data_IF_179952317776
#
_entry.id   IF_179952317776
#
_cell.length_a   1.000
_cell.length_b   1.000
_cell.length_c   1.000
_cell.angle_alpha   90.00
_cell.angle_beta   90.00
_cell.angle_gamma   90.00
#
_symmetry.space_group_name_H-M   'P 1'
#
loop_
_entity.id
_entity.type
_entity.pdbx_description
1 polymer ?
#
# COMPACT_ATOMS: atom_id res chain seq x y z
N UNK A 1 24.93 78.19 14.52
CA UNK A 1 24.57 76.51 14.79
C UNK A 1 23.75 76.50 16.14
N UNK A 2 22.77 75.78 16.04
CA UNK A 2 22.19 74.98 15.35
C UNK A 2 20.22 75.69 15.59
N UNK A 3 19.06 74.94 14.87
CA UNK A 3 18.06 74.38 14.96
C UNK A 3 17.74 73.61 15.51
N UNK A 4 16.46 72.74 16.02
CA UNK A 4 14.97 73.53 15.52
C UNK A 4 13.66 73.08 16.77
N UNK A 5 12.62 73.85 16.65
CA UNK A 5 11.59 73.30 16.82
C UNK A 5 10.90 72.07 17.52
N UNK A 6 10.29 72.27 18.52
CA UNK A 6 8.82 71.37 19.21
C UNK A 6 8.65 70.02 18.32
N UNK A 7 7.81 69.25 19.55
CA UNK A 7 6.14 68.94 19.38
C UNK A 7 5.98 67.81 20.00
N UNK A 8 5.13 67.77 21.04
CA UNK A 8 3.91 67.11 21.55
C UNK A 8 4.33 65.84 22.30
N UNK A 9 3.65 64.73 23.30
CA UNK A 9 3.15 63.78 24.03
C UNK A 9 1.87 63.38 23.48
N UNK A 10 1.67 62.42 23.00
CA UNK A 10 0.94 61.32 23.51
C UNK A 10 0.90 60.53 22.13
N UNK A 11 0.90 58.43 22.23
CA UNK A 11 0.56 57.91 21.89
C UNK A 11 0.39 56.16 22.33
N UNK A 12 -0.11 56.49 23.27
CA UNK A 12 -1.52 55.06 24.21
C UNK A 12 -0.62 53.95 23.25
N UNK A 13 0.43 52.71 23.55
CA UNK A 13 0.75 51.74 22.83
C UNK A 13 -0.07 50.55 22.65
N UNK A 14 -1.46 50.44 22.44
CA UNK A 14 -2.47 49.18 22.32
C UNK A 14 -1.16 47.93 21.48
N UNK A 15 -0.48 47.19 22.75
CA UNK A 15 -0.33 45.95 21.86
C UNK A 15 -1.34 45.00 21.65
N UNK A 16 -1.59 45.28 20.64
CA UNK A 16 -2.66 43.61 19.98
C UNK A 16 -2.11 42.30 19.95
N UNK A 17 -2.06 41.70 20.82
CA UNK A 17 -1.81 40.25 20.95
C UNK A 17 -2.54 39.68 19.75
N UNK A 18 -2.10 39.24 18.64
CA UNK A 18 -2.71 38.57 17.44
C UNK A 18 -2.02 37.00 17.90
N UNK A 19 -2.88 36.43 18.90
CA UNK A 19 -2.82 34.87 19.01
C UNK A 19 -3.07 34.00 17.83
N UNK A 20 -1.97 34.24 16.89
CA UNK A 20 -2.33 33.56 15.39
C UNK A 20 -2.74 31.95 16.20
N UNK A 21 -3.89 31.45 15.79
CA UNK A 21 -4.36 30.40 15.35
C UNK A 21 -3.34 29.66 14.28
N UNK A 22 -2.62 29.70 14.87
CA UNK A 22 -1.84 28.02 13.63
C UNK A 22 -2.94 27.06 13.77
N UNK A 23 -4.00 26.81 12.92
CA UNK A 23 -4.46 25.81 12.97
C UNK A 23 -2.85 24.29 12.02
N UNK A 24 -2.52 24.08 12.87
CA UNK A 24 -1.67 22.58 12.69
C UNK A 24 -2.63 21.86 11.51
N UNK A 25 -1.84 21.86 10.06
CA UNK A 25 -2.39 20.83 9.14
C UNK A 25 -2.12 19.80 9.85
N UNK A 26 -3.33 18.83 9.74
CA UNK A 26 -2.59 17.19 10.17
C UNK A 26 -1.52 16.71 9.00
N UNK A 27 -0.31 15.94 9.41
CA UNK A 27 0.90 15.45 8.44
C UNK A 27 -0.42 14.48 7.17
N UNK A 28 -0.70 14.97 6.04
CA UNK A 28 -0.62 14.00 5.36
C UNK A 28 0.31 12.85 4.84
N UNK A 29 0.56 12.17 5.09
CA UNK A 29 0.98 10.84 4.94
C UNK A 29 0.94 9.69 3.72
N UNK A 30 1.37 9.36 2.50
CA UNK A 30 1.13 8.85 1.84
C UNK A 30 1.52 7.32 1.70
N UNK A 31 0.87 6.48 1.81
CA UNK A 31 1.04 5.12 1.79
C UNK A 31 0.62 3.94 0.69
N UNK A 32 0.57 2.65 1.17
CA UNK A 32 0.37 1.92 -0.42
C UNK A 32 -0.43 0.97 0.65
N UNK A 33 -1.40 0.26 0.48
CA UNK A 33 -2.12 -1.08 1.24
C UNK A 33 -2.23 -2.23 0.15
N UNK A 34 -1.83 -3.34 0.10
CA UNK A 34 -2.41 -4.36 -0.88
C UNK A 34 -2.58 -5.59 0.33
N UNK A 35 -4.04 -6.30 -0.34
CA UNK A 35 -4.70 -6.95 0.18
C UNK A 35 -6.20 -7.76 -0.86
N UNK A 36 -6.56 -8.80 -0.09
CA UNK A 36 -8.07 -9.33 -0.33
C UNK A 36 -9.21 -8.25 0.20
N UNK A 37 -10.11 -8.39 -1.10
CA UNK A 37 -11.10 -7.48 -0.59
C UNK A 37 -12.12 -8.31 0.58
N UNK A 38 -11.83 -8.26 1.72
CA UNK A 38 -13.04 -9.01 2.43
C UNK A 38 -14.90 -8.55 2.01
N UNK A 39 -15.00 -6.71 2.04
CA UNK A 39 -16.31 -6.22 2.22
C UNK A 39 -15.91 -4.93 1.70
N UNK A 40 -17.11 -4.73 0.68
CA UNK A 40 -16.64 -3.22 0.12
C UNK A 40 -18.37 -2.68 0.71
N UNK A 41 -18.18 -1.80 1.32
CA UNK A 41 -19.76 -1.10 1.98
C UNK A 41 -19.70 0.71 0.96
N UNK A 42 -20.14 0.74 0.13
CA UNK A 42 -20.09 1.95 -0.79
C UNK A 42 -21.25 2.89 -0.04
N UNK A 43 -22.27 2.68 0.97
CA UNK A 43 -23.38 3.99 1.50
C UNK A 43 -22.53 4.00 3.02
N UNK A 44 -20.97 3.55 3.62
CA UNK A 44 -20.65 3.34 4.69
C UNK A 44 -18.98 3.92 4.40
N UNK A 45 -19.06 4.42 3.07
CA UNK A 45 -17.66 4.54 2.44
C UNK A 45 -16.41 4.00 3.09
N UNK A 46 -16.57 2.46 3.21
CA UNK A 46 -15.64 2.01 3.74
C UNK A 46 -15.34 0.43 2.84
N UNK A 47 -14.24 0.06 2.91
CA UNK A 47 -13.16 -1.02 2.52
C UNK A 47 -12.49 -1.52 3.57
N UNK A 48 -12.68 -3.09 3.91
CA UNK A 48 -12.28 -3.88 4.56
C UNK A 48 -11.10 -4.82 3.64
N UNK A 49 -10.33 -4.79 4.00
CA UNK A 49 -8.99 -6.14 3.71
C UNK A 49 -8.36 -6.71 4.44
N UNK A 50 -8.04 -8.14 3.83
CA UNK A 50 -7.08 -8.66 4.96
C UNK A 50 -5.92 -8.54 4.13
N UNK A 51 -4.85 -9.52 4.87
CA UNK A 51 -3.22 -9.21 4.24
C UNK A 51 -3.24 -10.90 3.90
N UNK A 52 -3.44 -11.28 4.04
CA UNK A 52 -3.67 -12.75 3.70
C UNK A 52 -2.35 -14.05 3.61
N UNK A 53 -1.34 -13.09 4.40
CA UNK A 53 -0.10 -13.97 4.32
C UNK A 53 -0.08 -14.77 5.39
N UNK A 54 -0.23 -16.20 5.12
CA UNK A 54 0.06 -17.58 6.37
C UNK A 54 1.97 -17.78 6.36
N UNK A 55 2.54 -17.10 6.97
CA UNK A 55 4.10 -17.09 6.69
C UNK A 55 4.41 -17.27 8.39
N UNK A 56 5.43 -18.41 8.33
CA UNK A 56 5.95 -19.28 9.43
C UNK A 56 5.36 -19.83 10.57
N UNK A 57 5.47 -19.86 11.84
CA UNK A 57 4.62 -20.70 12.49
C UNK A 57 3.62 -19.86 13.33
N UNK A 58 3.20 -18.49 12.48
CA UNK A 58 2.02 -17.79 12.79
C UNK A 58 1.68 -18.09 12.27
N UNK A 59 -0.17 -18.10 12.85
CA UNK A 59 -0.87 -17.90 11.68
C UNK A 59 -0.99 -16.32 11.66
N UNK A 60 -0.67 -15.80 10.15
CA UNK A 60 -0.84 -14.74 10.05
C UNK A 60 -1.85 -14.13 9.54
N UNK A 61 -2.99 -14.08 10.82
CA UNK A 61 -4.34 -13.15 10.69
C UNK A 61 -3.62 -11.58 11.09
N UNK A 62 -3.52 -11.52 10.31
CA UNK A 62 -2.98 -10.14 9.69
C UNK A 62 -4.64 -9.30 9.95
N UNK A 63 -4.82 -8.56 11.32
CA UNK A 63 -6.02 -7.62 11.39
C UNK A 63 -6.76 -6.90 10.62
N UNK A 64 -7.75 -7.50 10.02
CA UNK A 64 -8.22 -6.87 8.97
C UNK A 64 -8.20 -5.27 8.75
N UNK A 65 -7.73 -5.03 7.92
CA UNK A 65 -7.42 -3.31 7.42
C UNK A 65 -8.78 -2.54 7.41
N UNK A 66 -9.30 -1.75 7.73
CA UNK A 66 -10.25 -0.73 7.39
C UNK A 66 -10.23 0.50 7.02
N UNK A 67 -10.92 0.92 5.77
CA UNK A 67 -9.92 1.91 5.35
C UNK A 67 -11.14 2.67 4.94
N UNK A 68 -11.07 4.01 4.81
CA UNK A 68 -12.29 4.90 4.47
C UNK A 68 -12.17 4.78 2.67
N UNK A 69 -12.94 4.72 1.78
CA UNK A 69 -13.40 4.74 0.65
C UNK A 69 -14.56 5.39 -0.01
N UNK A 70 -14.25 6.37 -0.15
CA UNK A 70 -15.20 7.64 -1.17
C UNK A 70 -15.50 7.58 -2.52
N UNK A 71 -16.42 6.30 -3.11
CA UNK A 71 -16.71 5.96 -4.18
C UNK A 71 -17.20 6.69 -5.14
N UNK A 72 -17.54 8.13 -4.74
CA UNK A 72 -18.13 8.98 -5.61
C UNK A 72 -17.02 10.03 -6.09
N UNK A 73 -16.08 10.22 -4.80
CA UNK A 73 -14.47 10.94 -5.46
C UNK A 73 -13.85 9.89 -6.13
N UNK A 74 -13.97 8.56 -6.07
CA UNK A 74 -13.18 7.66 -7.07
C UNK A 74 -14.19 7.13 -8.62
N UNK A 75 -15.70 7.66 -8.30
CA UNK A 75 -16.26 7.23 -9.80
C UNK A 75 -15.76 8.66 -10.79
N UNK A 76 -15.34 9.80 -10.37
CA UNK A 76 -15.04 11.04 -11.73
C UNK A 76 -13.93 10.54 -12.01
N UNK A 77 -12.97 9.80 -11.51
CA UNK A 77 -11.61 9.77 -12.13
C UNK A 77 -11.76 7.62 -12.86
N UNK A 78 -12.39 7.72 -14.08
CA UNK A 78 -13.53 6.66 -14.75
C UNK A 78 -12.02 5.26 -14.92
N UNK A 79 -10.62 6.16 -14.96
CA UNK A 79 -10.08 5.24 -15.58
C UNK A 79 -9.46 4.17 -14.06
N UNK A 80 -9.92 4.68 -12.56
CA UNK A 80 -9.53 3.84 -11.49
C UNK A 80 -10.46 2.66 -10.95
N UNK A 81 -11.74 2.70 -11.89
CA UNK A 81 -12.71 1.80 -11.07
C UNK A 81 -12.57 0.46 -11.75
N UNK A 82 -11.96 -0.80 -10.76
CA UNK A 82 -12.82 -2.32 -11.23
C UNK A 82 -14.41 -2.35 -10.37
N UNK A 83 -14.88 -2.62 -11.11
CA UNK A 83 -16.47 -3.44 -10.09
C UNK A 83 -16.01 -4.18 -8.96
N UNK A 84 -15.37 -3.68 -8.05
CA UNK A 84 -15.17 -4.66 -6.69
C UNK A 84 -15.85 -5.73 -6.32
N UNK A 85 -15.38 -6.34 -6.03
CA UNK A 85 -16.07 -8.04 -5.22
C UNK A 85 -15.10 -8.72 -4.11
N UNK A 86 -16.13 -9.14 -3.40
CA UNK A 86 -15.12 -10.01 -1.98
C UNK A 86 -14.15 -10.64 -3.05
N UNK A 87 -13.03 -10.80 -2.59
CA UNK A 87 -12.14 -12.16 -3.24
C UNK A 87 -11.64 -11.28 -4.04
N UNK A 88 -11.12 -10.01 -4.80
CA UNK A 88 -10.75 -9.22 -5.75
C UNK A 88 -9.29 -9.18 -4.48
N UNK A 89 -7.98 -9.45 -5.09
CA UNK A 89 -6.91 -8.72 -4.51
C UNK A 89 -6.79 -7.23 -5.44
N UNK A 90 -6.51 -6.69 -4.24
CA UNK A 90 -6.34 -5.11 -4.52
C UNK A 90 -5.25 -4.18 -4.10
N UNK A 91 -4.59 -3.57 -4.79
CA UNK A 91 -3.85 -2.59 -4.15
C UNK A 91 -4.36 -1.00 -4.23
N UNK A 92 -4.36 -0.26 -2.71
CA UNK A 92 -4.69 0.91 -2.77
C UNK A 92 -3.70 1.74 -2.53
N UNK A 93 -3.41 3.18 -3.06
CA UNK A 93 -2.93 4.14 -2.86
C UNK A 93 -3.50 4.84 -1.25
N UNK A 94 -2.87 5.44 -0.49
CA UNK A 94 -3.39 5.68 0.88
C UNK A 94 -3.34 7.00 1.33
N UNK A 95 -3.89 7.60 1.81
CA UNK A 95 -3.48 8.91 2.35
C UNK A 95 -3.86 8.86 4.02
N UNK A 96 -3.00 9.29 5.04
CA UNK A 96 -2.92 8.75 6.24
C UNK A 96 -3.26 10.55 6.66
N UNK A 97 -4.27 10.78 7.48
CA UNK A 97 -4.83 12.14 8.18
C UNK A 97 -4.86 11.46 9.52
N UNK A 98 -3.97 11.78 10.01
CA UNK A 98 -4.30 11.92 12.22
C UNK A 98 -4.67 10.14 11.77
N UNK A 99 -5.35 9.54 12.93
CA UNK A 99 -6.07 8.28 12.78
C UNK A 99 -7.04 7.77 11.64
N UNK A 100 -7.24 8.25 10.63
CA UNK A 100 -7.89 7.91 9.32
C UNK A 100 -6.86 7.85 8.68
N UNK A 101 -7.12 6.21 7.98
CA UNK A 101 -6.11 6.36 6.49
C UNK A 101 -7.57 6.12 5.68
N UNK A 102 -7.74 6.84 4.19
CA UNK A 102 -8.53 7.26 3.27
C UNK A 102 -7.47 6.30 2.36
N UNK A 103 -8.58 5.65 1.38
CA UNK A 103 -8.35 5.07 0.08
C UNK A 103 -8.32 5.79 -1.07
N UNK A 104 -7.30 6.61 -1.75
CA UNK A 104 -7.57 7.49 -2.87
C UNK A 104 -7.11 7.15 -4.05
N UNK A 105 -6.98 5.58 -4.24
CA UNK A 105 -7.07 4.90 -5.69
C UNK A 105 -6.98 3.41 -5.64
N UNK A 106 -8.35 2.82 -5.94
CA UNK A 106 -8.28 1.37 -6.19
C UNK A 106 -7.56 0.61 -7.75
N UNK A 107 -6.76 -0.18 -7.31
CA UNK A 107 -6.16 -0.89 -8.80
C UNK A 107 -6.47 -2.20 -8.11
N UNK A 108 -7.04 -2.98 -9.24
CA UNK A 108 -7.66 -4.35 -8.78
C UNK A 108 -6.09 -5.14 -9.30
N UNK A 109 -5.22 -5.94 -9.07
CA UNK A 109 -4.33 -6.21 -9.35
C UNK A 109 -4.99 -7.72 -10.21
N UNK A 110 -3.47 -8.20 -11.44
CA UNK A 110 -4.11 -9.06 -12.01
C UNK A 110 -4.48 -10.28 -11.96
N UNK A 111 -5.60 -10.84 -11.44
CA UNK A 111 -5.86 -11.78 -11.15
C UNK A 111 -4.74 -13.19 -10.53
N UNK A 112 -4.28 -12.75 -9.07
CA UNK A 112 -3.67 -13.55 -8.51
C UNK A 112 -4.20 -14.68 -8.10
N UNK A 113 -5.21 -15.62 -8.90
CA UNK A 113 -5.85 -16.92 -8.77
C UNK A 113 -7.03 -16.48 -8.23
N UNK A 114 -8.45 -15.95 -9.03
CA UNK A 114 -9.98 -16.21 -8.34
C UNK A 114 -9.64 -17.11 -7.43
N UNK A 115 -10.14 -17.31 -6.20
CA UNK A 115 -10.61 -18.25 -5.06
C UNK A 115 -8.88 -18.97 -4.52
N UNK A 116 -8.24 -18.56 -4.49
CA UNK A 116 -6.91 -19.06 -3.86
C UNK A 116 -7.47 -18.86 -2.51
N UNK A 117 -7.85 -20.26 -1.64
CA UNK A 117 -8.26 -19.91 -0.30
C UNK A 117 -7.12 -18.97 0.69
N UNK A 118 -7.65 -18.71 1.87
CA UNK A 118 -6.66 -17.70 3.22
C UNK A 118 -5.51 -18.16 2.82
N UNK A 119 -4.59 -17.17 3.02
CA UNK A 119 -3.17 -17.33 3.30
C UNK A 119 -2.30 -17.76 2.11
N UNK A 120 -2.44 -17.54 0.96
CA UNK A 120 -1.65 -18.35 -0.32
C UNK A 120 -1.40 -16.54 -0.96
N UNK A 121 -1.66 -15.35 -0.37
CA UNK A 121 -0.94 -14.50 -0.89
C UNK A 121 0.40 -13.71 -0.06
N UNK A 122 1.44 -13.39 -0.68
CA UNK A 122 2.48 -12.51 -0.25
C UNK A 122 2.25 -11.17 -1.00
N UNK A 123 2.56 -9.85 -0.12
CA UNK A 123 2.84 -9.21 -0.14
C UNK A 123 3.99 -8.47 0.54
N UNK A 124 5.26 -7.94 -0.33
CA UNK A 124 6.31 -7.56 0.24
C UNK A 124 7.50 -7.16 -0.74
N UNK A 125 8.78 -6.84 -0.04
CA UNK A 125 9.75 -6.89 -1.43
C UNK A 125 11.15 -7.80 -1.38
N UNK A 126 11.27 -8.20 -2.97
CA UNK A 126 12.14 -9.23 -2.92
C UNK A 126 13.59 -8.70 -2.74
N UNK A 127 13.78 -9.78 -1.48
CA UNK A 127 15.43 -9.15 -1.06
C UNK A 127 16.31 -10.33 -2.00
N UNK A 128 15.90 -11.07 -2.28
CA UNK A 128 17.12 -11.94 -3.70
C UNK A 128 16.39 -13.19 -4.40
N UNK A 129 16.85 -13.16 -5.63
CA UNK A 129 16.75 -14.24 -6.11
C UNK A 129 17.79 -15.70 -6.08
N UNK A 130 17.98 -17.01 -5.70
CA UNK A 130 18.50 -17.46 -5.91
C UNK A 130 18.88 -18.88 -6.81
N UNK A 131 19.16 -18.66 -7.97
CA UNK A 131 18.73 -19.50 -8.88
C UNK A 131 19.57 -20.46 -8.57
N UNK A 132 20.24 -21.23 -8.55
CA UNK A 132 20.66 -22.49 -8.70
C UNK A 132 19.85 -23.08 -7.97
N UNK A 133 19.04 -22.79 -6.51
CA UNK A 133 17.85 -23.27 -6.06
C UNK A 133 16.16 -23.05 -6.40
N UNK A 134 15.75 -22.47 -7.52
CA UNK A 134 15.03 -21.32 -7.76
C UNK A 134 14.48 -21.24 -6.49
N UNK A 135 14.68 -20.33 -5.85
CA UNK A 135 14.03 -19.78 -4.72
C UNK A 135 14.16 -18.10 -4.80
N UNK A 136 13.05 -17.69 -4.71
CA UNK A 136 13.21 -16.22 -4.41
C UNK A 136 13.02 -15.94 -2.57
N UNK A 137 13.81 -15.45 -1.75
CA UNK A 137 13.70 -14.62 -0.95
C UNK A 137 12.91 -13.02 -0.99
N UNK A 138 11.61 -13.35 0.29
CA UNK A 138 11.16 -12.06 -0.07
C UNK A 138 11.00 -11.29 1.23
N UNK A 139 10.88 -10.36 1.61
CA UNK A 139 10.82 -9.63 2.99
C UNK A 139 9.64 -9.30 2.95
N UNK A 140 8.73 -9.67 4.13
CA UNK A 140 7.57 -9.33 3.80
C UNK A 140 6.63 -8.23 4.07
N UNK A 141 5.86 -7.41 3.92
CA UNK A 141 5.58 -6.25 3.93
C UNK A 141 4.75 -5.56 5.48
N UNK A 142 4.85 -4.72 6.01
CA UNK A 142 4.71 -4.16 7.46
C UNK A 142 5.16 -5.51 8.64
N UNK A 143 6.28 -6.24 8.30
CA UNK A 143 6.91 -7.36 9.30
C UNK A 143 8.56 -7.54 9.38
N UNK A 144 8.94 -8.39 10.45
CA UNK A 144 10.42 -8.77 9.99
C UNK A 144 10.41 -10.74 9.36
N UNK A 145 9.41 -10.74 8.36
CA UNK A 145 9.77 -11.92 8.10
C UNK A 145 10.23 -12.04 7.15
N UNK A 146 11.32 -12.77 6.52
CA UNK A 146 11.75 -13.08 5.49
C UNK A 146 10.94 -14.51 4.67
N UNK A 147 10.89 -14.65 4.11
CA UNK A 147 10.06 -15.98 3.37
C UNK A 147 10.96 -16.22 2.54
N UNK A 148 10.71 -17.66 2.43
CA UNK A 148 11.37 -18.52 1.44
C UNK A 148 10.36 -18.98 0.60
N UNK A 149 10.43 -18.89 -0.90
CA UNK A 149 9.44 -18.93 -1.82
C UNK A 149 10.43 -19.68 -3.05
N UNK A 150 9.42 -21.18 -3.39
CA UNK A 150 10.17 -21.66 -4.76
C UNK A 150 9.51 -21.56 -5.77
N UNK A 151 10.38 -21.23 -6.88
CA UNK A 151 9.94 -21.12 -8.02
C UNK A 151 9.95 -22.21 -8.83
N UNK A 152 8.97 -22.60 -9.61
CA UNK A 152 9.61 -23.43 -10.68
C UNK A 152 8.62 -23.30 -12.48
N UNK A 153 8.65 -23.92 -13.32
CA UNK A 153 8.36 -23.86 -14.27
C UNK A 153 6.96 -23.00 -15.09
N UNK A 154 5.86 -23.04 -13.85
CA UNK A 154 4.92 -22.80 -13.85
C UNK A 154 4.62 -21.35 -13.16
N UNK A 155 5.42 -21.01 -12.68
CA UNK A 155 5.57 -19.41 -11.80
C UNK A 155 5.43 -18.50 -13.44
N UNK A 156 4.23 -17.82 -12.82
CA UNK A 156 4.50 -16.51 -13.98
C UNK A 156 4.60 -15.56 -13.29
N UNK A 157 5.48 -14.77 -14.11
CA UNK A 157 5.92 -13.23 -13.37
C UNK A 157 4.80 -11.73 -14.43
N UNK A 158 4.66 -11.02 -13.91
CA UNK A 158 3.96 -9.73 -14.92
C UNK A 158 4.02 -8.49 -13.93
N UNK A 159 4.13 -7.36 -15.04
CA UNK A 159 4.32 -6.12 -14.25
C UNK A 159 2.77 -5.76 -13.69
N UNK A 160 3.17 -4.42 -13.23
CA UNK A 160 1.62 -3.90 -12.61
C UNK A 160 0.61 -3.86 -14.01
N UNK A 161 0.58 -3.75 -15.12
CA UNK A 161 -0.20 -3.50 -16.28
C UNK A 161 -0.34 -4.72 -16.97
N UNK A 162 -0.24 -6.28 -16.62
CA UNK A 162 0.04 -7.01 -16.80
C UNK A 162 0.45 -7.50 -17.93
N UNK A 163 1.79 -6.94 -18.49
CA UNK A 163 2.72 -7.37 -19.37
C UNK A 163 3.23 -8.53 -18.37
N UNK A 164 3.41 -9.49 -19.37
CA UNK A 164 4.51 -10.53 -18.80
C UNK A 164 5.43 -10.34 -18.49
N UNK A 165 6.56 -10.95 -17.79
CA UNK A 165 7.78 -10.12 -17.47
C UNK A 165 8.38 -11.81 -17.11
N UNK A 166 10.33 -11.58 -17.61
CA UNK A 166 11.06 -12.87 -16.92
C UNK A 166 11.26 -12.56 -15.33
N UNK A 167 11.52 -13.62 -15.04
CA UNK A 167 11.98 -14.41 -13.39
C UNK A 167 13.15 -13.22 -12.98
N UNK A 168 14.07 -12.89 -13.77
CA UNK A 168 15.37 -12.84 -13.75
C UNK A 168 15.27 -10.81 -13.72
N UNK A 169 13.88 -10.44 -14.19
CA UNK A 169 14.04 -9.06 -14.65
C UNK A 169 13.68 -8.43 -12.95
N UNK A 170 13.31 -9.06 -11.71
CA UNK A 170 12.97 -9.01 -10.92
C UNK A 170 14.16 -8.76 -9.85
N UNK A 171 14.15 -7.59 -9.10
CA UNK A 171 15.56 -7.10 -8.40
C UNK A 171 15.98 -6.96 -7.27
N UNK A 172 16.51 -6.97 -5.99
CA UNK A 172 16.58 -6.62 -4.68
C UNK A 172 16.09 -5.40 -4.55
N UNK A 173 14.73 -4.95 -3.80
CA UNK A 173 14.29 -4.20 -3.35
C UNK A 173 12.78 -3.55 -4.05
N UNK A 174 12.40 -4.61 -5.27
CA UNK A 174 10.95 -4.64 -5.75
C UNK A 174 9.97 -4.92 -4.84
N UNK A 175 9.12 -3.62 -4.82
CA UNK A 175 7.60 -4.09 -4.09
C UNK A 175 7.17 -5.15 -5.39
N UNK A 176 6.70 -6.86 -4.74
CA UNK A 176 5.80 -7.46 -5.14
C UNK A 176 4.69 -7.88 -4.61
N UNK A 177 3.22 -8.14 -5.31
CA UNK A 177 2.73 -9.00 -4.37
C UNK A 177 2.64 -10.26 -5.12
N UNK A 178 2.21 -11.34 -4.56
CA UNK A 178 2.33 -12.79 -5.25
C UNK A 178 1.34 -13.97 -4.74
N UNK A 179 0.91 -14.73 -5.59
CA UNK A 179 0.35 -15.60 -4.97
C UNK A 179 1.01 -17.14 -4.76
N UNK A 180 1.01 -17.92 -3.97
CA UNK A 180 1.59 -19.00 -4.20
C UNK A 180 0.98 -20.69 -3.93
N UNK A 181 1.06 -21.24 -4.26
CA UNK A 181 0.64 -23.17 -3.91
C UNK A 181 1.74 -23.69 -3.23
N UNK A 182 0.94 -24.94 -2.65
CA UNK A 182 1.88 -25.89 -1.65
C UNK A 182 2.35 -27.00 -2.86
N UNK A 183 3.60 -27.30 -3.28
CA UNK A 183 3.92 -28.34 -3.58
C UNK A 183 4.90 -29.43 -2.91
N UNK A 184 4.04 -30.27 -2.02
CA UNK A 184 4.80 -31.16 -1.43
C UNK A 184 4.34 -30.16 0.33
N UNK A 185 5.28 -29.55 0.64
CA UNK A 185 5.35 -29.06 1.86
C UNK A 185 6.26 -27.89 1.15
N UNK A 186 6.50 -27.13 0.20
CA UNK A 186 7.24 -26.49 -0.35
C UNK A 186 6.16 -25.11 -0.85
N UNK A 187 6.07 -23.78 -0.70
CA UNK A 187 5.21 -22.80 -0.79
C UNK A 187 6.07 -22.50 -1.69
N UNK A 188 5.48 -22.69 -3.44
CA UNK A 188 5.80 -22.39 -4.80
C UNK A 188 5.08 -20.52 -5.35
N UNK A 189 5.72 -20.16 -6.07
CA UNK A 189 4.82 -19.08 -6.33
C UNK A 189 3.93 -19.83 -7.81
N UNK A 190 2.99 -19.33 -7.85
CA UNK A 190 1.68 -19.54 -8.77
C UNK A 190 2.04 -18.01 -9.94
N UNK A 191 1.98 -16.94 -9.01
CA UNK A 191 1.89 -15.34 -9.92
C UNK A 191 2.76 -14.73 -9.21
N UNK A 192 3.34 -13.82 -9.66
CA UNK A 192 4.39 -12.98 -8.99
C UNK A 192 3.96 -11.75 -9.86
N UNK A 193 3.23 -10.03 -9.17
CA UNK A 193 3.48 -8.88 -9.78
C UNK A 193 3.79 -7.86 -9.38
N UNK A 194 5.16 -7.27 -10.13
CA UNK A 194 5.80 -6.35 -9.92
C UNK A 194 4.77 -4.85 -10.17
N UNK A 195 4.47 -4.58 -8.11
CA UNK A 195 4.02 -3.24 -7.96
C UNK A 195 4.97 -2.53 -8.54
N UNK A 196 6.38 -2.11 -7.82
CA UNK A 196 7.05 -0.96 -8.08
C UNK A 196 8.49 -1.33 -8.16
N UNK A 197 9.26 -1.37 -9.11
CA UNK A 197 10.47 -1.30 -8.78
C UNK A 197 11.48 -0.80 -8.11
N UNK A 198 12.28 -1.21 -8.00
CA UNK A 198 13.55 -0.50 -6.91
C UNK A 198 13.83 0.69 -7.44
N UNK A 199 14.00 1.81 -6.24
CA UNK A 199 14.63 3.00 -6.64
C UNK A 199 13.80 4.20 -7.42
N UNK A 200 12.61 3.47 -7.61
CA UNK A 200 11.44 4.62 -8.03
C UNK A 200 10.55 4.95 -6.86
#
# INVERSE_FOLDING_TARGET
>A
MGNATIVRFHRTLVACVLLGLTSAAAAQVQGRTVGTLQRHDPAQHRIVLSQDARTGSELGQGAPINLYYDEAKAERDRATRPKLQPGDRVMLDTVKTGNRVEATSVTRLPDTTPGQGWGQYLHGTVAEFVPRTNVLMVDQSETRIRNRIGIDANTQVFALDGTPMRLEQLKPGDEIDMAFRLVGRVRTASKIVLLKPAGG
#
